data_IF_915062595054
#
_entry.id   IF_915062595054
#
_cell.length_a   1.000
_cell.length_b   1.000
_cell.length_c   1.000
_cell.angle_alpha   90.00
_cell.angle_beta   90.00
_cell.angle_gamma   90.00
#
_symmetry.space_group_name_H-M   'P 1'
#
loop_
_entity.id
_entity.type
_entity.pdbx_description
1 polymer ?
#
# COMPACT_ATOMS: atom_id res chain seq x y z
N UNK A 1 -11.29 -7.20 24.33
CA UNK A 1 -9.67 -7.85 24.05
C UNK A 1 -9.78 -7.81 22.91
N UNK A 2 -9.40 -6.74 21.56
CA UNK A 2 -9.48 -6.79 20.14
C UNK A 2 -8.34 -7.52 19.52
N UNK A 3 -8.59 -8.39 18.65
CA UNK A 3 -7.67 -9.17 18.16
C UNK A 3 -6.84 -7.56 16.98
N UNK A 4 -5.47 -7.42 17.30
CA UNK A 4 -4.42 -6.98 17.48
C UNK A 4 -3.95 -6.12 18.64
N UNK A 5 -4.49 -6.45 19.24
CA UNK A 5 -4.27 -6.13 20.71
C UNK A 5 -3.17 -8.00 21.27
N UNK A 6 -1.97 -7.39 21.37
CA UNK A 6 -1.76 -8.85 22.43
C UNK A 6 -2.17 -8.89 23.35
N UNK A 7 -1.72 -10.75 23.68
CA UNK A 7 -2.42 -10.97 24.94
C UNK A 7 -1.38 -10.60 25.56
N UNK A 8 -2.04 -9.43 26.59
CA UNK A 8 -0.89 -8.78 27.81
C UNK A 8 -0.81 -9.90 28.75
N UNK A 9 -1.14 -11.43 28.46
CA UNK A 9 -1.09 -11.94 29.87
C UNK A 9 -0.22 -13.50 29.65
N UNK A 10 0.41 -13.56 28.45
CA UNK A 10 1.67 -14.76 28.16
C UNK A 10 2.48 -14.51 28.65
N UNK A 11 3.38 -14.29 29.63
CA UNK A 11 4.34 -14.15 30.04
C UNK A 11 5.19 -15.74 29.98
N UNK A 12 6.37 -15.33 29.25
CA UNK A 12 7.11 -15.76 28.29
C UNK A 12 8.34 -16.45 29.78
N UNK A 13 7.57 -17.22 30.56
CA UNK A 13 9.08 -17.67 31.12
C UNK A 13 10.04 -18.46 30.53
N UNK A 14 11.54 -18.09 30.58
CA UNK A 14 12.40 -18.78 30.05
C UNK A 14 12.62 -20.09 30.63
N UNK A 15 11.88 -20.03 31.75
CA UNK A 15 12.42 -21.43 32.73
C UNK A 15 11.95 -22.31 32.59
N UNK A 16 10.53 -22.61 31.74
CA UNK A 16 9.54 -23.58 31.45
C UNK A 16 9.41 -23.90 30.28
N UNK A 17 9.84 -25.28 29.68
CA UNK A 17 10.26 -25.26 28.30
C UNK A 17 8.55 -25.83 27.49
N UNK A 18 8.06 -26.42 28.35
CA UNK A 18 6.50 -26.53 28.29
C UNK A 18 5.16 -26.25 29.19
N UNK A 19 4.28 -25.78 28.25
CA UNK A 19 2.90 -25.41 29.57
C UNK A 19 1.72 -25.47 28.07
N UNK A 20 1.31 -25.97 28.97
CA UNK A 20 -0.30 -26.44 28.28
C UNK A 20 -1.07 -25.10 29.11
N UNK A 21 -1.67 -24.72 27.76
CA UNK A 21 -2.05 -23.32 27.93
C UNK A 21 -4.07 -23.45 27.85
N UNK A 22 -4.40 -24.02 27.19
CA UNK A 22 -5.42 -24.59 26.84
C UNK A 22 -6.46 -23.19 26.78
N UNK A 23 -5.89 -22.22 26.62
CA UNK A 23 -6.61 -20.51 26.40
C UNK A 23 -7.33 -20.22 25.46
N UNK A 24 -8.66 -19.48 25.36
CA UNK A 24 -9.50 -19.44 24.66
C UNK A 24 -9.83 -17.92 24.84
N UNK A 25 -10.15 -17.65 23.50
CA UNK A 25 -10.03 -16.01 23.04
C UNK A 25 -10.96 -16.08 22.02
N UNK A 26 -12.09 -14.81 22.51
CA UNK A 26 -12.81 -14.36 21.39
C UNK A 26 -13.30 -13.37 21.60
N UNK A 27 -13.84 -12.74 20.48
CA UNK A 27 -13.88 -11.71 19.64
C UNK A 27 -15.35 -11.33 18.79
N UNK A 28 -15.94 -10.66 19.21
CA UNK A 28 -17.58 -10.64 18.50
C UNK A 28 -17.37 -8.68 18.51
N UNK A 29 -18.04 -8.62 17.09
CA UNK A 29 -18.07 -6.92 16.66
C UNK A 29 -19.15 -6.74 15.84
N UNK A 30 -19.87 -5.71 15.84
CA UNK A 30 -21.29 -5.27 15.13
C UNK A 30 -20.66 -3.77 14.91
N UNK A 31 -20.94 -3.82 13.57
CA UNK A 31 -20.17 -2.54 12.96
C UNK A 31 -21.63 -1.89 12.12
N UNK A 32 -22.43 -0.83 11.90
CA UNK A 32 -23.40 -0.72 10.76
C UNK A 32 -22.27 0.34 9.89
N UNK A 33 -22.51 0.20 8.52
CA UNK A 33 -21.86 0.12 7.28
C UNK A 33 -22.82 1.46 6.75
N UNK A 34 -21.86 2.52 6.87
CA UNK A 34 -22.18 4.39 6.62
C UNK A 34 -21.94 4.29 5.29
N UNK A 35 -21.13 3.82 4.22
CA UNK A 35 -20.86 3.69 3.05
C UNK A 35 -21.98 4.26 1.83
N UNK A 36 -22.67 5.04 1.25
CA UNK A 36 -23.55 5.18 0.11
C UNK A 36 -22.72 4.15 -0.78
N UNK A 37 -21.94 3.49 -0.98
CA UNK A 37 -21.07 3.17 -2.00
C UNK A 37 -22.33 2.44 -3.22
N UNK A 38 -22.53 2.01 -4.20
CA UNK A 38 -23.37 1.53 -4.96
C UNK A 38 -22.97 -0.62 -5.20
N UNK A 39 -21.48 -0.36 -4.68
CA UNK A 39 -20.89 -1.83 -4.69
C UNK A 39 -21.00 -2.26 -2.81
N UNK A 40 -21.46 -1.00 -1.85
CA UNK A 40 -21.48 -1.66 -0.62
C UNK A 40 -23.25 -2.85 -0.24
N UNK A 41 -23.55 -3.25 -1.33
CA UNK A 41 -24.71 -4.41 -1.36
C UNK A 41 -25.79 -3.73 -0.73
N UNK A 42 -26.34 -2.02 -0.49
CA UNK A 42 -27.29 -2.34 0.76
C UNK A 42 -27.29 -3.03 1.83
N UNK A 43 -25.71 -2.69 2.46
CA UNK A 43 -25.37 -3.30 3.45
C UNK A 43 -25.89 -2.66 4.86
N UNK A 44 -26.13 -2.76 5.58
CA UNK A 44 -26.58 -2.08 6.62
C UNK A 44 -26.06 -2.24 7.91
N UNK A 45 -25.52 -3.42 8.02
CA UNK A 45 -25.10 -4.49 9.06
C UNK A 45 -23.74 -5.05 8.70
N UNK A 46 -22.35 -4.98 9.28
CA UNK A 46 -21.47 -6.53 9.49
C UNK A 46 -21.01 -6.53 10.80
N UNK A 47 -21.42 -7.87 11.18
CA UNK A 47 -21.14 -8.59 12.03
C UNK A 47 -20.06 -9.70 12.28
N UNK A 48 -19.58 -9.57 12.70
CA UNK A 48 -18.21 -10.55 12.93
C UNK A 48 -18.11 -11.51 14.27
N UNK A 49 -17.72 -12.22 14.38
CA UNK A 49 -17.32 -13.31 15.59
C UNK A 49 -16.49 -14.43 15.02
N UNK A 50 -15.33 -14.46 16.55
CA UNK A 50 -13.63 -14.85 16.09
C UNK A 50 -14.05 -15.53 17.51
N UNK A 51 -13.29 -16.67 17.67
CA UNK A 51 -12.93 -18.05 18.48
C UNK A 51 -11.38 -18.46 18.17
N UNK A 52 -10.72 -18.56 18.92
CA UNK A 52 -9.40 -18.98 18.79
C UNK A 52 -8.72 -19.50 20.16
N UNK A 53 -8.27 -20.41 19.92
CA UNK A 53 -7.92 -21.28 21.23
C UNK A 53 -6.52 -21.62 20.95
N UNK A 54 -5.40 -21.23 21.73
CA UNK A 54 -4.05 -21.11 22.32
C UNK A 54 -3.65 -22.66 22.75
N UNK A 55 -3.39 -24.19 22.00
CA UNK A 55 -3.52 -24.85 22.65
C UNK A 55 -2.21 -25.33 23.95
N UNK A 56 -1.31 -25.27 23.58
CA UNK A 56 0.53 -25.03 24.45
C UNK A 56 1.29 -24.18 24.21
N UNK A 57 2.26 -24.12 25.02
CA UNK A 57 3.48 -23.57 24.85
C UNK A 57 5.08 -24.35 24.31
N UNK A 58 5.49 -24.56 23.29
CA UNK A 58 6.62 -24.93 23.83
C UNK A 58 7.75 -24.11 23.53
N UNK A 59 8.61 -24.35 24.64
CA UNK A 59 9.77 -22.47 24.72
C UNK A 59 9.10 -21.19 23.81
N UNK A 60 9.20 -20.51 22.59
CA UNK A 60 9.03 -19.54 21.81
C UNK A 60 7.82 -19.40 20.96
N UNK A 61 7.16 -21.19 21.22
CA UNK A 61 5.88 -21.72 20.28
C UNK A 61 4.71 -21.99 20.72
N UNK A 62 4.26 -21.04 20.03
CA UNK A 62 2.40 -21.53 20.67
C UNK A 62 1.60 -21.59 19.50
N UNK A 63 1.14 -22.87 19.14
CA UNK A 63 -0.04 -23.15 17.98
C UNK A 63 -1.06 -22.64 17.94
N UNK A 64 -1.66 -22.65 17.34
CA UNK A 64 -3.41 -21.93 17.70
C UNK A 64 -4.03 -22.67 16.63
N UNK A 65 -5.53 -22.50 17.25
CA UNK A 65 -6.59 -22.26 16.10
C UNK A 65 -7.55 -21.45 16.14
N UNK A 66 -7.95 -20.86 15.35
CA UNK A 66 -9.25 -20.12 15.01
C UNK A 66 -10.45 -20.17 14.15
N UNK A 67 -11.22 -19.94 14.58
CA UNK A 67 -12.67 -20.37 14.07
C UNK A 67 -13.58 -18.88 13.98
N UNK A 68 -13.73 -18.60 12.83
CA UNK A 68 -14.41 -17.02 12.94
C UNK A 68 -15.91 -17.29 11.87
N UNK A 69 -17.22 -16.46 11.71
CA UNK A 69 -17.82 -15.71 10.93
C UNK A 69 -18.03 -14.71 10.63
N UNK A 70 -18.00 -14.12 9.53
CA UNK A 70 -18.37 -13.03 9.31
C UNK A 70 -20.00 -12.96 8.62
N UNK A 71 -21.07 -11.90 8.99
CA UNK A 71 -22.80 -12.12 8.84
C UNK A 71 -22.64 -10.66 8.08
N UNK A 72 -23.07 -10.78 7.44
CA UNK A 72 -23.39 -9.63 6.47
C UNK A 72 -24.90 -9.32 6.25
N UNK A 73 -25.62 -8.12 6.47
CA UNK A 73 -26.98 -7.77 6.83
C UNK A 73 -27.23 -6.61 5.87
N UNK A 74 -27.99 -7.34 5.03
CA UNK A 74 -28.70 -6.33 3.76
C UNK A 74 -30.19 -5.91 3.56
N UNK A 75 -30.56 -6.75 2.27
CA UNK A 75 -31.87 -7.76 1.74
C UNK A 75 -31.72 -8.62 2.44
N UNK A 76 -30.54 -9.43 2.56
CA UNK A 76 -30.69 -10.60 2.80
C UNK A 76 -29.47 -11.23 4.08
N UNK A 77 -29.84 -12.11 5.19
CA UNK A 77 -28.37 -12.50 5.97
C UNK A 77 -27.60 -13.34 5.33
N UNK A 78 -26.34 -12.94 5.20
CA UNK A 78 -25.38 -14.31 4.59
C UNK A 78 -23.94 -14.50 5.86
N UNK A 79 -23.73 -15.41 5.46
CA UNK A 79 -22.94 -16.22 6.25
C UNK A 79 -21.90 -16.99 6.07
N UNK A 80 -20.51 -16.46 6.18
CA UNK A 80 -19.22 -16.55 5.97
C UNK A 80 -18.14 -16.85 7.08
N UNK A 81 -18.73 -18.68 7.06
CA UNK A 81 -17.47 -19.41 8.13
C UNK A 81 -16.30 -19.49 7.59
N UNK A 82 -15.46 -19.32 8.36
CA UNK A 82 -13.81 -19.46 8.16
C UNK A 82 -12.50 -19.64 9.16
N UNK A 83 -12.14 -20.80 8.51
CA UNK A 83 -10.70 -21.32 10.03
C UNK A 83 -9.75 -21.16 9.50
N UNK A 84 -8.75 -21.33 10.63
CA UNK A 84 -7.34 -20.69 10.21
C UNK A 84 -6.36 -22.01 11.72
N UNK A 85 -5.40 -22.70 11.03
CA UNK A 85 -4.15 -23.05 12.35
C UNK A 85 -2.68 -22.18 11.85
N UNK A 86 -2.53 -22.17 12.88
CA UNK A 86 -1.19 -21.22 12.87
C UNK A 86 0.22 -21.47 14.10
N UNK A 87 0.97 -21.00 13.47
CA UNK A 87 1.95 -21.57 14.95
C UNK A 87 2.98 -19.82 14.96
N UNK A 88 2.83 -19.77 16.55
CA UNK A 88 3.28 -18.31 16.94
C UNK A 88 4.85 -18.33 17.28
N UNK A 89 5.70 -17.87 16.80
CA UNK A 89 7.13 -17.53 16.92
C UNK A 89 7.43 -16.73 17.56
N UNK A 90 7.96 -16.18 18.54
CA UNK A 90 7.87 -15.11 19.46
C UNK A 90 9.75 -14.99 19.07
N UNK A 91 10.47 -14.03 18.13
CA UNK A 91 11.16 -13.84 17.99
C UNK A 91 12.43 -13.18 19.06
N UNK A 92 11.36 -12.18 19.58
CA UNK A 92 12.20 -11.28 20.78
C UNK A 92 10.50 -10.78 21.70
N UNK A 93 10.88 -10.02 22.59
CA UNK A 93 9.83 -9.74 24.00
C UNK A 93 8.99 -8.96 23.30
N UNK A 94 8.99 -7.98 21.90
CA UNK A 94 8.17 -7.09 21.14
C UNK A 94 7.75 -7.40 19.78
N UNK A 95 8.25 -8.53 19.14
CA UNK A 95 8.07 -9.41 18.18
C UNK A 95 8.04 -10.93 17.93
N UNK A 96 6.68 -11.23 16.90
CA UNK A 96 6.40 -12.16 16.80
C UNK A 96 6.44 -12.01 15.28
N UNK A 97 6.45 -14.13 15.00
CA UNK A 97 6.44 -14.35 13.52
C UNK A 97 5.13 -15.06 13.74
N UNK A 98 3.90 -15.59 12.71
CA UNK A 98 2.91 -16.22 12.51
C UNK A 98 3.28 -16.92 11.25
N UNK A 99 3.55 -17.85 10.81
CA UNK A 99 3.02 -18.85 9.67
C UNK A 99 1.23 -19.73 9.96
N UNK A 100 0.50 -19.46 9.09
CA UNK A 100 -0.73 -19.67 9.31
C UNK A 100 -1.31 -20.30 7.83
N UNK A 101 -2.26 -21.21 8.06
CA UNK A 101 -3.01 -21.54 6.78
C UNK A 101 -4.66 -21.04 7.45
N UNK A 102 -4.99 -20.65 6.25
CA UNK A 102 -6.67 -19.71 6.60
C UNK A 102 -7.25 -20.74 4.97
N UNK A 103 -8.46 -21.46 5.82
CA UNK A 103 -9.69 -21.65 4.81
C UNK A 103 -11.16 -21.05 5.02
N UNK A 104 -11.88 -20.79 3.78
CA UNK A 104 -13.26 -20.35 4.53
C UNK A 104 -14.02 -20.03 3.34
N UNK A 105 -15.11 -19.53 3.08
CA UNK A 105 -15.71 -19.24 1.95
C UNK A 105 -16.29 -17.62 2.53
N UNK A 106 -15.71 -16.75 0.78
CA UNK A 106 -15.65 -15.43 0.29
C UNK A 106 -16.77 -15.28 -0.59
N UNK A 107 -17.62 -14.33 -0.13
CA UNK A 107 -18.48 -14.00 -1.98
C UNK A 107 -17.60 -13.47 -2.95
N UNK A 108 -17.61 -13.73 -3.87
CA UNK A 108 -17.21 -13.17 -5.01
C UNK A 108 -18.93 -12.64 -5.61
N UNK A 109 -18.42 -11.60 -6.54
CA UNK A 109 -19.03 -11.25 -7.32
C UNK A 109 -18.92 -11.86 -8.58
N UNK A 110 -19.55 -12.36 -9.28
CA UNK A 110 -19.11 -13.76 -10.87
C UNK A 110 -20.33 -12.77 -11.33
N UNK A 111 -19.65 -11.80 -12.07
CA UNK A 111 -20.81 -11.01 -13.48
C UNK A 111 -20.13 -12.01 -14.51
N UNK A 112 -21.20 -13.16 -14.69
CA UNK A 112 -20.98 -13.88 -16.10
C UNK A 112 -20.77 -13.09 -17.37
N UNK A 113 -19.94 -13.31 -18.16
CA UNK A 113 -19.62 -12.41 -19.16
C UNK A 113 -21.00 -12.11 -20.41
N UNK A 114 -21.99 -12.50 -20.17
CA UNK A 114 -23.08 -12.32 -21.03
C UNK A 114 -24.20 -11.12 -20.41
N UNK A 115 -24.51 -10.16 -21.19
CA UNK A 115 -25.17 -8.93 -20.29
C UNK A 115 -26.91 -9.60 -19.82
N UNK A 116 -26.96 -10.42 -20.04
CA UNK A 116 -28.60 -10.46 -19.90
C UNK A 116 -28.89 -11.84 -18.76
N UNK A 117 -27.58 -12.29 -18.45
CA UNK A 117 -27.93 -13.72 -17.02
C UNK A 117 -28.09 -13.08 -15.56
N UNK A 118 -28.82 -13.05 -15.02
CA UNK A 118 -29.15 -12.82 -13.26
C UNK A 118 -27.47 -13.00 -12.66
N UNK A 119 -27.04 -11.74 -12.12
CA UNK A 119 -26.07 -11.96 -11.51
C UNK A 119 -26.00 -13.43 -10.16
N UNK A 120 -25.62 -14.62 -10.35
CA UNK A 120 -25.27 -15.66 -9.92
C UNK A 120 -24.47 -15.28 -9.27
N UNK A 121 -24.68 -15.68 -7.57
CA UNK A 121 -23.54 -14.92 -6.31
C UNK A 121 -23.16 -16.41 -6.55
N UNK A 122 -22.00 -16.97 -6.49
CA UNK A 122 -21.38 -18.70 -5.96
C UNK A 122 -20.88 -18.06 -5.08
N UNK A 123 -20.80 -18.79 -3.83
CA UNK A 123 -19.81 -18.75 -2.63
C UNK A 123 -18.59 -19.72 -2.98
N UNK A 124 -17.55 -19.05 -3.31
CA UNK A 124 -16.23 -19.62 -3.05
C UNK A 124 -15.41 -20.17 -1.76
N UNK A 125 -15.31 -21.73 -2.03
CA UNK A 125 -14.45 -21.98 -1.07
C UNK A 125 -12.87 -21.49 -0.91
N UNK A 126 -12.24 -20.88 -0.24
CA UNK A 126 -10.66 -20.23 -0.31
C UNK A 126 -9.76 -21.41 0.66
N UNK A 127 -8.54 -21.57 0.21
CA UNK A 127 -7.53 -21.97 0.86
C UNK A 127 -6.12 -21.30 0.48
N UNK A 128 -5.71 -20.51 1.65
CA UNK A 128 -4.70 -19.77 1.66
C UNK A 128 -3.76 -19.91 2.79
N UNK A 129 -1.94 -20.40 2.38
CA UNK A 129 -0.94 -19.91 3.30
C UNK A 129 -0.45 -18.70 3.27
N UNK A 130 -0.32 -18.31 4.61
CA UNK A 130 1.04 -17.14 4.90
C UNK A 130 1.45 -17.17 6.18
N UNK A 131 2.35 -15.28 5.86
CA UNK A 131 2.91 -15.10 7.49
C UNK A 131 2.29 -13.86 8.34
N UNK A 132 2.07 -13.34 9.08
CA UNK A 132 2.01 -12.28 9.67
C UNK A 132 3.04 -12.18 10.45
N UNK A 133 3.29 -10.52 10.64
CA UNK A 133 4.20 -10.42 11.56
C UNK A 133 3.69 -9.51 12.62
N UNK A 134 3.49 -9.86 13.86
CA UNK A 134 3.03 -8.68 14.93
C UNK A 134 4.24 -8.14 15.83
N UNK A 135 4.30 -6.98 16.12
CA UNK A 135 5.00 -5.85 17.02
C UNK A 135 4.43 -4.95 17.86
N UNK A 136 4.52 -5.39 18.94
CA UNK A 136 4.09 -4.55 20.21
C UNK A 136 5.04 -3.04 19.98
N UNK A 137 4.01 -2.16 19.84
CA UNK A 137 4.41 -0.74 20.73
C UNK A 137 4.11 -0.82 22.21
N UNK A 138 5.45 -0.93 22.92
CA UNK A 138 5.04 -1.52 24.28
C UNK A 138 4.83 0.63 25.04
N UNK A 139 3.85 0.48 25.99
CA UNK A 139 4.14 1.22 26.77
C UNK A 139 5.30 2.09 27.17
N UNK A 140 5.50 3.53 27.65
CA UNK A 140 6.79 3.68 27.45
C UNK A 140 7.08 3.63 29.01
N UNK A 141 8.18 2.59 28.65
CA UNK A 141 8.98 2.73 30.27
C UNK A 141 9.84 4.15 30.61
N UNK A 142 8.55 4.52 31.49
CA UNK A 142 9.37 5.68 32.06
C UNK A 142 10.37 5.17 32.69
N UNK A 143 11.96 5.11 32.35
CA UNK A 143 12.70 5.11 33.06
C UNK A 143 14.20 5.58 32.30
N UNK A 144 14.94 6.00 32.14
CA UNK A 144 16.25 5.76 31.26
C UNK A 144 16.18 6.78 30.43
N UNK A 145 16.35 7.98 29.61
CA UNK A 145 16.75 8.57 28.48
C UNK A 145 18.34 8.11 27.87
N UNK A 146 18.15 8.43 26.45
CA UNK A 146 19.07 8.43 25.68
C UNK A 146 18.94 7.90 24.44
N UNK A 147 18.65 7.27 23.53
CA UNK A 147 18.22 6.95 21.96
C UNK A 147 16.97 6.06 21.99
N UNK A 148 16.10 6.72 21.83
CA UNK A 148 14.77 5.68 21.45
C UNK A 148 13.25 6.49 22.10
N UNK A 149 13.42 7.86 22.49
CA UNK A 149 11.79 8.41 22.81
C UNK A 149 10.81 8.75 21.30
N UNK A 150 10.46 8.35 21.80
CA UNK A 150 9.03 8.67 20.77
C UNK A 150 9.27 10.32 20.43
N UNK A 151 9.39 10.62 18.98
CA UNK A 151 9.35 11.75 18.35
C UNK A 151 7.78 12.12 17.70
N UNK A 152 7.36 13.08 18.66
CA UNK A 152 5.61 13.19 18.16
C UNK A 152 5.64 14.74 17.41
N UNK A 153 6.87 14.93 16.23
CA UNK A 153 6.67 16.00 15.26
C UNK A 153 6.36 15.22 13.72
N UNK A 154 5.18 15.85 13.84
CA UNK A 154 4.75 15.11 11.96
C UNK A 154 5.36 15.72 11.24
N UNK A 155 6.47 15.36 10.34
CA UNK A 155 7.38 15.80 9.34
C UNK A 155 6.01 15.46 7.99
N UNK A 156 6.36 16.78 7.75
CA UNK A 156 5.20 16.69 6.34
C UNK A 156 5.88 17.08 5.26
N UNK A 157 5.75 16.31 4.24
CA UNK A 157 6.43 16.60 3.11
C UNK A 157 5.42 16.58 1.92
N UNK A 158 5.77 17.80 0.81
CA UNK A 158 4.65 17.69 -0.35
C UNK A 158 5.34 17.80 -1.52
N UNK A 159 4.69 17.11 -2.41
CA UNK A 159 5.33 17.26 -3.98
C UNK A 159 4.12 17.67 -4.80
N UNK A 160 4.29 18.92 -5.76
CA UNK A 160 3.63 19.20 -6.71
C UNK A 160 3.67 19.41 -7.95
N UNK A 161 3.84 18.99 -9.09
CA UNK A 161 3.99 18.91 -10.41
C UNK A 161 2.90 19.05 -11.69
N UNK A 162 3.01 19.67 -12.39
CA UNK A 162 2.58 19.69 -13.39
C UNK A 162 3.02 19.78 -14.75
N UNK A 163 2.41 18.60 -15.57
CA UNK A 163 3.28 18.61 -16.81
C UNK A 163 2.45 18.24 -17.91
N UNK A 164 3.20 18.82 -19.61
CA UNK A 164 2.40 18.19 -21.01
C UNK A 164 2.49 16.92 -21.07
N UNK A 165 1.48 16.41 -21.92
CA UNK A 165 1.01 15.38 -22.18
C UNK A 165 1.33 15.01 -23.60
N UNK A 166 2.72 15.10 -24.09
CA UNK A 166 2.31 14.74 -25.48
C UNK A 166 2.00 13.26 -26.16
N UNK A 167 1.81 13.42 -27.54
CA UNK A 167 1.00 12.01 -27.95
C UNK A 167 0.05 10.90 -27.06
N UNK A 168 -0.80 11.82 -26.68
CA UNK A 168 -2.01 11.09 -25.89
C UNK A 168 -2.83 11.39 -26.67
N UNK A 169 -3.76 10.35 -27.17
CA UNK A 169 -5.22 10.85 -28.11
C UNK A 169 -6.16 11.41 -27.13
N UNK A 170 -5.93 10.89 -25.41
CA UNK A 170 -6.75 11.66 -24.81
C UNK A 170 -6.99 12.81 -24.14
N UNK A 171 -5.51 12.89 -23.28
CA UNK A 171 -5.30 13.95 -22.42
C UNK A 171 -3.88 14.93 -23.08
N UNK A 172 -4.12 16.33 -22.88
CA UNK A 172 -3.45 17.48 -23.14
C UNK A 172 -2.08 17.33 -22.06
N UNK A 173 -2.78 17.65 -20.76
CA UNK A 173 -1.84 17.87 -19.28
C UNK A 173 -2.19 17.40 -18.37
N UNK A 174 -1.75 17.17 -17.56
CA UNK A 174 -1.83 16.46 -16.05
C UNK A 174 -0.80 16.97 -15.08
N UNK A 175 -1.26 16.87 -13.44
CA UNK A 175 -0.54 17.26 -12.71
C UNK A 175 -0.01 15.95 -11.20
N UNK A 176 0.39 16.22 -10.22
CA UNK A 176 0.83 15.34 -9.50
C UNK A 176 0.45 16.59 -8.28
N UNK A 177 -0.13 15.92 -7.24
CA UNK A 177 -0.32 16.68 -5.54
C UNK A 177 -0.31 15.48 -4.75
N UNK A 178 0.66 15.31 -4.11
CA UNK A 178 1.00 14.48 -3.00
C UNK A 178 1.44 14.90 -1.58
N UNK A 179 1.50 14.46 -0.43
CA UNK A 179 1.79 14.41 0.70
C UNK A 179 1.79 13.51 1.73
N UNK A 180 3.04 13.47 2.25
CA UNK A 180 3.59 12.71 2.90
C UNK A 180 3.34 13.02 4.82
N UNK A 181 3.03 12.55 5.48
CA UNK A 181 2.88 12.89 6.84
C UNK A 181 3.70 11.73 7.54
N UNK A 182 4.92 11.81 8.25
CA UNK A 182 5.14 10.56 9.51
C UNK A 182 4.66 11.08 10.81
N UNK A 183 3.33 10.23 10.93
CA UNK A 183 2.76 10.77 12.16
C UNK A 183 3.55 10.66 13.45
N UNK A 184 3.99 9.13 13.15
CA UNK A 184 4.62 9.09 14.77
C UNK A 184 6.06 7.90 14.20
N UNK A 185 7.06 8.45 15.19
CA UNK A 185 8.22 7.86 14.76
C UNK A 185 8.80 7.41 16.38
N UNK A 186 9.40 6.03 16.39
CA UNK A 186 10.60 5.63 17.38
C UNK A 186 11.05 4.89 16.51
N UNK A 187 12.50 5.34 16.49
CA UNK A 187 13.50 4.64 15.55
C UNK A 187 13.59 3.40 15.96
N UNK A 188 13.86 1.70 14.70
CA UNK A 188 13.63 2.29 13.96
C UNK A 188 12.30 2.55 13.09
N UNK A 189 10.89 2.56 13.93
CA UNK A 189 9.67 2.22 13.00
C UNK A 189 8.96 3.93 13.19
N UNK A 190 8.50 3.87 11.95
CA UNK A 190 7.76 5.26 11.66
C UNK A 190 6.21 4.79 11.53
N UNK A 191 5.28 5.37 11.88
CA UNK A 191 3.64 4.81 11.06
C UNK A 191 3.75 6.18 10.14
N UNK A 192 2.88 6.66 9.02
CA UNK A 192 2.89 7.08 7.85
C UNK A 192 1.84 6.74 7.35
N UNK A 193 1.10 8.18 6.91
CA UNK A 193 0.02 8.53 6.14
C UNK A 193 0.47 9.03 4.80
N UNK A 194 0.46 8.62 3.70
CA UNK A 194 0.56 9.32 2.13
C UNK A 194 -0.70 9.41 1.74
N UNK A 195 -1.00 10.71 0.88
CA UNK A 195 -1.95 10.98 0.37
C UNK A 195 -1.86 11.32 -0.92
N UNK A 196 -2.22 11.92 -2.35
CA UNK A 196 -2.04 11.94 -3.16
C UNK A 196 -3.31 12.12 -4.50
N UNK A 197 -2.93 13.02 -5.13
CA UNK A 197 -4.27 13.12 -6.21
C UNK A 197 -3.18 13.62 -7.95
N UNK A 198 -4.06 12.68 -8.50
CA UNK A 198 -3.31 13.02 -10.10
C UNK A 198 -4.53 13.16 -11.00
N UNK A 199 -4.57 14.77 -11.01
CA UNK A 199 -5.36 15.07 -12.52
C UNK A 199 -5.14 14.86 -13.63
N UNK A 200 -5.70 14.15 -14.69
CA UNK A 200 -5.29 14.12 -16.62
C UNK A 200 -6.71 14.90 -16.62
N UNK A 201 -6.07 16.33 -17.57
CA UNK A 201 -6.74 17.38 -18.26
C UNK A 201 -6.91 17.22 -19.85
N UNK A 202 -8.33 18.11 -19.96
CA UNK A 202 -8.56 17.99 -21.55
C UNK A 202 -7.26 19.16 -22.77
N UNK A 203 -7.14 18.08 -23.61
CA UNK A 203 -6.50 19.50 -24.57
C UNK A 203 -7.09 20.78 -24.54
N UNK A 204 -8.09 20.77 -24.83
CA UNK A 204 -9.29 21.89 -24.86
C UNK A 204 -9.19 22.94 -24.37
N UNK A 205 -9.88 22.81 -22.70
CA UNK A 205 -10.00 23.54 -21.60
C UNK A 205 -9.45 23.47 -20.54
N UNK A 206 -8.52 22.27 -20.51
CA UNK A 206 -7.58 22.65 -19.25
C UNK A 206 -8.58 21.64 -18.23
N UNK A 207 -9.93 21.61 -18.08
CA UNK A 207 -11.12 20.71 -17.23
C UNK A 207 -10.18 19.13 -16.94
N UNK A 208 -10.79 18.88 -15.71
CA UNK A 208 -10.34 17.53 -14.93
C UNK A 208 -10.87 16.81 -15.89
N UNK A 209 -10.71 15.67 -16.85
CA UNK A 209 -11.34 14.72 -17.78
C UNK A 209 -11.20 13.23 -16.65
N UNK A 210 -10.20 12.98 -16.22
CA UNK A 210 -10.09 12.02 -14.98
C UNK A 210 -9.05 11.99 -13.91
N UNK A 211 -9.29 12.21 -12.82
CA UNK A 211 -8.70 12.55 -11.80
C UNK A 211 -8.42 10.91 -10.89
N UNK A 212 -7.41 10.82 -10.68
CA UNK A 212 -7.16 9.69 -9.18
C UNK A 212 -6.58 9.91 -7.82
N UNK A 213 -7.15 10.12 -7.04
CA UNK A 213 -6.90 10.05 -5.60
C UNK A 213 -6.50 8.54 -4.89
N UNK A 214 -5.34 8.75 -4.39
CA UNK A 214 -5.24 7.36 -3.60
C UNK A 214 -4.28 7.85 -2.06
N UNK A 215 -4.82 7.09 -0.94
CA UNK A 215 -4.07 7.22 0.48
C UNK A 215 -3.61 6.19 0.61
N UNK A 216 -2.25 6.16 1.42
CA UNK A 216 -1.63 4.83 1.79
C UNK A 216 -1.27 5.04 3.28
N UNK A 217 -1.38 3.90 4.16
CA UNK A 217 -0.88 4.32 5.65
C UNK A 217 -0.91 3.07 5.85
N UNK A 218 0.46 3.21 6.77
CA UNK A 218 1.11 2.06 7.13
C UNK A 218 2.24 2.21 8.31
N UNK A 219 2.99 0.99 8.43
CA UNK A 219 4.31 1.35 8.83
C UNK A 219 5.77 0.65 8.60
N UNK A 220 6.67 1.87 8.83
CA UNK A 220 7.98 1.56 8.09
C UNK A 220 8.98 1.12 9.45
N UNK A 221 9.70 0.23 8.70
CA UNK A 221 10.96 0.17 9.35
C UNK A 221 12.27 0.59 8.51
N UNK A 222 13.27 1.58 9.10
CA UNK A 222 14.14 2.48 8.77
C UNK A 222 15.09 1.89 9.12
N UNK A 223 16.19 1.57 8.22
CA UNK A 223 17.79 1.61 9.07
C UNK A 223 18.64 1.69 7.79
N UNK A 224 19.62 2.76 7.84
CA UNK A 224 20.13 3.28 7.41
C UNK A 224 20.75 2.63 6.61
N UNK A 225 21.21 2.37 4.82
CA UNK A 225 20.54 2.81 4.25
C UNK A 225 19.57 2.62 3.59
N UNK A 226 18.68 1.53 4.22
CA UNK A 226 17.59 0.87 3.58
C UNK A 226 16.15 1.33 4.76
N UNK A 227 15.19 0.90 4.10
CA UNK A 227 13.42 0.93 4.66
C UNK A 227 13.29 -0.52 3.98
N UNK A 228 12.24 -0.49 5.16
CA UNK A 228 11.00 -1.63 4.59
C UNK A 228 9.22 -0.80 4.96
N UNK A 229 8.67 -1.46 4.20
CA UNK A 229 7.60 -0.45 4.43
C UNK A 229 6.34 -1.33 4.58
N UNK A 230 5.15 -1.91 5.34
CA UNK A 230 4.55 -2.61 5.05
C UNK A 230 2.97 -1.65 4.98
N UNK A 231 2.16 -1.65 4.24
CA UNK A 231 1.20 -0.76 3.32
C UNK A 231 -0.03 -1.28 3.20
N UNK A 232 -0.92 -0.56 3.23
CA UNK A 232 -2.53 -0.38 2.70
C UNK A 232 -2.46 0.82 2.07
N UNK A 233 -2.48 0.68 0.71
CA UNK A 233 -3.68 2.11 0.22
C UNK A 233 -4.75 1.46 -0.45
N UNK A 234 -5.64 2.99 -0.54
CA UNK A 234 -6.94 2.84 -1.08
C UNK A 234 -6.62 3.66 -2.47
N UNK A 235 -6.87 3.13 -3.43
CA UNK A 235 -7.20 4.11 -4.48
C UNK A 235 -9.00 4.52 -5.35
N UNK A 236 -8.71 5.06 -6.12
CA UNK A 236 -9.65 5.63 -6.47
C UNK A 236 -9.96 6.68 -7.52
N UNK A 237 -10.97 6.09 -8.76
CA UNK A 237 -11.07 7.04 -10.17
C UNK A 237 -12.30 7.87 -9.82
N UNK A 238 -12.23 9.25 -10.02
CA UNK A 238 -12.53 10.38 -10.06
C UNK A 238 -12.92 10.82 -11.73
N UNK A 239 -13.79 10.17 -12.10
CA UNK A 239 -14.18 10.96 -14.00
C UNK A 239 -14.98 12.54 -13.90
N UNK A 240 -14.20 13.10 -14.64
CA UNK A 240 -15.47 14.15 -15.30
C UNK A 240 -16.54 13.40 -15.54
N UNK A 241 -17.68 14.61 -16.17
CA UNK A 241 -18.97 14.29 -16.80
C UNK A 241 -18.98 14.01 -18.36
N UNK A 242 -17.43 14.45 -18.89
CA UNK A 242 -17.26 13.68 -20.35
C UNK A 242 -16.44 12.07 -20.36
N UNK A 243 -16.39 11.96 -19.36
CA UNK A 243 -15.47 10.77 -19.29
C UNK A 243 -16.44 9.36 -18.97
N UNK A 244 -17.27 8.79 -19.95
CA UNK A 244 -18.08 7.22 -19.58
C UNK A 244 -17.40 6.48 -19.45
N UNK A 245 -16.95 5.55 -18.63
CA UNK A 245 -16.20 4.95 -17.72
C UNK A 245 -16.39 4.45 -16.82
N UNK A 246 -16.68 3.03 -16.34
CA UNK A 246 -17.13 2.06 -14.54
C UNK A 246 -16.03 2.70 -13.92
N UNK A 247 -16.54 3.67 -12.52
CA UNK A 247 -16.07 4.08 -11.41
C UNK A 247 -14.82 3.16 -10.93
N UNK A 248 -13.62 3.23 -11.31
CA UNK A 248 -12.46 2.26 -10.25
C UNK A 248 -12.23 2.84 -9.19
N UNK A 249 -12.21 1.96 -7.87
CA UNK A 249 -11.96 1.46 -6.98
C UNK A 249 -10.81 0.50 -6.79
N UNK A 250 -9.74 0.39 -5.95
CA UNK A 250 -8.86 -0.69 -5.26
C UNK A 250 -8.42 -0.83 -4.15
N UNK A 251 -8.66 -1.42 -3.04
CA UNK A 251 -7.84 -1.56 -1.77
C UNK A 251 -6.29 -2.49 -2.54
N UNK A 252 -4.96 -2.21 -1.70
CA UNK A 252 -3.74 -2.91 -2.12
C UNK A 252 -3.01 -3.01 -0.80
N UNK A 253 -2.62 -4.11 -0.02
CA UNK A 253 -1.91 -4.25 0.63
C UNK A 253 -0.67 -5.11 0.44
N UNK A 254 0.44 -4.45 0.41
CA UNK A 254 1.75 -4.44 0.22
C UNK A 254 2.67 -4.31 1.19
N UNK A 255 3.97 -4.74 0.37
CA UNK A 255 5.60 -4.82 1.30
C UNK A 255 5.97 -3.63 0.13
N UNK A 256 6.87 -2.97 0.48
CA UNK A 256 7.83 -2.46 -0.41
C UNK A 256 9.22 -1.92 0.57
N UNK A 257 10.37 -2.46 -0.07
CA UNK A 257 11.85 -2.44 0.36
C UNK A 257 12.77 -1.43 -0.88
N UNK A 258 13.34 -0.67 -0.12
CA UNK A 258 14.34 0.41 -0.70
C UNK A 258 15.49 0.90 -0.14
N UNK A 259 16.38 1.69 -0.86
CA UNK A 259 16.83 2.35 -0.01
C UNK A 259 16.47 3.85 0.50
N UNK A 260 17.03 4.41 1.64
CA UNK A 260 16.17 5.57 2.01
C UNK A 260 15.49 7.04 0.96
N UNK A 261 17.17 6.96 -0.25
CA UNK A 261 16.40 8.01 -1.26
C UNK A 261 15.73 7.92 -2.03
N UNK A 262 14.73 6.73 -2.19
CA UNK A 262 13.24 6.19 -2.53
C UNK A 262 12.05 6.30 -1.38
N UNK A 263 12.53 6.84 -0.05
CA UNK A 263 11.58 6.88 0.26
C UNK A 263 10.69 8.24 0.39
N UNK A 264 9.01 8.36 0.24
CA UNK A 264 8.52 9.34 0.24
C UNK A 264 8.52 10.61 1.16
N UNK A 265 9.41 11.86 0.48
CA UNK A 265 9.38 12.81 1.77
C UNK A 265 10.45 12.96 1.86
N UNK A 266 11.72 12.19 1.76
CA UNK A 266 13.01 12.00 1.96
C UNK A 266 13.87 12.52 1.28
N UNK A 267 14.87 13.61 1.60
CA UNK A 267 15.78 14.33 1.07
C UNK A 267 16.88 13.10 0.83
N UNK A 268 17.83 13.39 -0.66
CA UNK A 268 19.15 12.71 -0.89
C UNK A 268 19.47 12.81 0.49
N UNK A 269 19.75 12.22 1.68
CA UNK A 269 20.77 12.01 2.41
C UNK A 269 22.39 12.04 2.26
N UNK A 270 22.50 11.79 0.91
CA UNK A 270 23.92 11.72 0.25
C UNK A 270 24.28 12.38 -0.73
N UNK A 271 23.61 13.94 -0.70
CA UNK A 271 23.71 14.49 -1.62
C UNK A 271 24.17 15.87 -0.54
N UNK A 272 24.95 16.22 -0.33
CA UNK A 272 25.55 17.60 0.10
C UNK A 272 25.71 18.51 -0.66
N UNK A 273 25.80 20.02 -0.02
CA UNK A 273 25.75 21.26 -1.48
C UNK A 273 26.92 22.06 -0.50
N UNK A 274 27.81 21.60 0.48
CA UNK A 274 28.93 22.33 1.11
C UNK A 274 29.95 22.17 0.44
N UNK A 275 30.31 21.90 -0.82
CA UNK A 275 31.87 22.52 -1.45
C UNK A 275 31.05 22.69 -3.21
N UNK A 276 31.25 24.06 -3.36
CA UNK A 276 31.12 25.03 -5.03
C UNK A 276 31.69 23.83 -6.01
N UNK A 277 31.12 24.14 -7.69
CA UNK A 277 31.60 23.01 -8.28
C UNK A 277 30.84 21.90 -8.67
N UNK A 278 31.80 21.09 -9.41
CA UNK A 278 31.26 20.04 -10.03
C UNK A 278 32.03 18.84 -9.33
N UNK A 279 30.69 17.72 -9.12
CA UNK A 279 31.43 16.49 -8.23
C UNK A 279 30.85 15.09 -8.83
N UNK A 280 31.02 14.45 -9.04
CA UNK A 280 30.11 13.11 -9.52
C UNK A 280 29.52 12.39 -7.89
N UNK A 281 28.76 11.93 -8.55
CA UNK A 281 27.54 11.45 -7.41
C UNK A 281 27.85 10.01 -7.23
N UNK A 282 27.30 9.77 -8.39
CA UNK A 282 27.26 7.77 -9.27
C UNK A 282 25.92 7.32 -7.58
N UNK A 283 25.08 7.64 -7.39
CA UNK A 283 24.69 7.30 -6.45
C UNK A 283 23.05 6.94 -7.32
N UNK A 284 22.98 5.55 -6.62
CA UNK A 284 21.87 4.75 -7.10
C UNK A 284 20.59 4.11 -5.77
N UNK A 285 19.95 4.67 -6.72
CA UNK A 285 19.17 4.52 -5.01
C UNK A 285 17.49 3.61 -6.05
N UNK A 286 17.13 2.77 -5.20
CA UNK A 286 16.12 1.77 -5.72
C UNK A 286 15.29 1.36 -4.99
N UNK A 287 13.70 0.81 -5.23
CA UNK A 287 13.16 0.58 -4.41
C UNK A 287 11.76 -0.79 -5.19
N UNK A 288 11.99 -1.69 -4.36
CA UNK A 288 11.06 -3.31 -5.17
C UNK A 288 9.38 -2.99 -3.75
N UNK A 289 8.32 -3.53 -4.63
CA UNK A 289 7.47 -3.40 -4.14
C UNK A 289 6.24 -4.85 -4.78
N UNK A 290 5.80 -5.25 -3.99
CA UNK A 290 4.77 -6.24 -4.18
C UNK A 290 3.76 -6.16 -3.25
N UNK A 291 2.39 -6.23 -3.63
CA UNK A 291 1.10 -6.22 -3.19
C UNK A 291 -0.22 -7.27 -4.22
N UNK A 292 -1.16 -7.45 -3.20
CA UNK A 292 -2.25 -7.84 -3.62
C UNK A 292 -3.30 -6.72 -3.32
N UNK A 293 -3.94 -6.89 -4.36
CA UNK A 293 -5.86 -6.17 -3.97
C UNK A 293 -6.33 -7.06 -4.33
N UNK A 294 -6.94 -6.44 -2.86
CA UNK A 294 -8.19 -6.73 -2.24
C UNK A 294 -9.65 -6.26 -2.28
N UNK A 295 -11.07 -6.25 -2.49
CA UNK A 295 -11.86 -5.31 -2.64
C UNK A 295 -11.30 -4.02 -3.85
N UNK A 296 -12.00 -4.85 -5.38
CA UNK A 296 -11.74 -4.26 -6.72
C UNK A 296 -12.91 -4.16 -7.00
N UNK A 297 -13.39 -2.82 -7.77
CA UNK A 297 -14.69 -2.50 -8.49
C UNK A 297 -13.79 -1.59 -9.31
N UNK A 298 -14.40 -2.63 -10.44
CA UNK A 298 -13.89 -2.60 -12.28
C UNK A 298 -12.38 -2.58 -12.09
N UNK A 299 -11.39 -2.97 -11.22
CA UNK A 299 -10.23 -3.16 -11.42
C UNK A 299 -9.46 -4.45 -11.58
N UNK A 300 -9.18 -4.93 -12.38
CA UNK A 300 -8.95 -6.03 -13.03
C UNK A 300 -7.94 -7.08 -12.61
N UNK A 301 -6.67 -6.62 -12.49
CA UNK A 301 -5.80 -7.01 -11.56
C UNK A 301 -5.73 -7.25 -9.99
N UNK A 302 -4.84 -7.94 -9.38
CA UNK A 302 -5.28 -8.86 -8.51
C UNK A 302 -3.85 -8.53 -7.76
N UNK A 303 -2.81 -8.89 -8.16
CA UNK A 303 -1.65 -8.45 -7.98
C UNK A 303 -0.41 -7.50 -8.24
N UNK A 304 0.14 -6.86 -7.97
CA UNK A 304 0.79 -5.90 -8.21
C UNK A 304 2.33 -5.76 -7.61
N UNK A 305 3.29 -6.38 -8.37
CA UNK A 305 5.05 -6.45 -8.14
C UNK A 305 5.88 -5.63 -9.26
N UNK A 306 6.28 -5.13 -8.48
CA UNK A 306 7.19 -3.66 -9.14
C UNK A 306 8.80 -3.14 -8.15
N UNK A 307 9.44 -2.51 -9.64
CA UNK A 307 10.56 -1.93 -9.01
C UNK A 307 10.89 -0.46 -9.86
N UNK A 308 11.28 -0.32 -9.20
CA UNK A 308 12.06 1.53 -9.07
C UNK A 308 13.34 1.53 -8.86
N UNK A 309 13.85 2.72 -10.01
CA UNK A 309 15.02 2.69 -9.83
C UNK A 309 15.42 4.76 -10.33
N UNK A 310 16.55 5.22 -9.21
CA UNK A 310 16.81 6.17 -9.39
C UNK A 310 18.63 6.55 -9.64
N UNK A 311 19.21 7.34 -10.52
CA UNK A 311 20.36 7.50 -10.48
C UNK A 311 21.11 8.85 -10.61
N UNK A 312 20.98 9.60 -9.39
CA UNK A 312 21.78 10.77 -9.23
C UNK A 312 23.22 10.53 -10.09
N UNK A 313 23.65 11.54 -11.21
CA UNK A 313 24.62 11.64 -11.93
C UNK A 313 26.12 11.90 -11.27
N UNK A 314 25.72 13.49 -11.75
CA UNK A 314 26.52 14.38 -10.79
C UNK A 314 26.15 15.63 -10.28
N UNK A 315 26.76 16.15 -9.86
CA UNK A 315 26.08 17.69 -9.13
C UNK A 315 27.30 18.63 -9.98
N UNK A 316 26.48 19.92 -10.24
CA UNK A 316 27.37 21.08 -10.63
C UNK A 316 26.14 22.21 -10.05
N UNK A 317 27.19 22.77 -8.90
CA UNK A 317 26.34 23.60 -7.94
C UNK A 317 25.26 22.75 -7.54
N UNK A 318 23.89 23.97 -7.78
CA UNK A 318 23.02 23.32 -6.96
C UNK A 318 22.03 22.16 -8.33
N UNK A 319 22.75 21.66 -9.37
CA UNK A 319 21.85 21.19 -10.41
C UNK A 319 22.25 20.13 -10.65
N UNK A 320 21.48 19.02 -9.89
CA UNK A 320 21.75 17.49 -10.30
C UNK A 320 20.99 16.98 -11.63
N UNK A 321 21.39 15.98 -12.66
CA UNK A 321 21.06 15.55 -13.41
C UNK A 321 21.05 14.15 -12.90
N UNK A 322 19.47 13.93 -13.60
CA UNK A 322 19.54 12.24 -12.80
C UNK A 322 18.66 11.20 -14.04
N UNK A 323 18.54 10.13 -13.64
CA UNK A 323 17.71 9.04 -14.56
C UNK A 323 16.82 7.96 -13.54
N UNK A 324 15.85 8.48 -14.00
CA UNK A 324 15.00 7.23 -13.22
C UNK A 324 14.18 6.43 -13.88
N UNK A 325 13.50 5.30 -13.71
CA UNK A 325 12.95 4.53 -13.93
C UNK A 325 12.26 3.24 -13.16
N UNK A 326 11.19 2.63 -13.74
CA UNK A 326 10.21 1.99 -13.02
C UNK A 326 9.45 0.97 -14.05
N UNK A 327 9.48 -0.50 -13.52
CA UNK A 327 8.55 -0.80 -13.72
C UNK A 327 7.46 -2.08 -12.95
N UNK A 328 6.48 -1.86 -13.25
CA UNK A 328 5.42 -2.44 -12.67
C UNK A 328 4.51 -3.73 -13.10
N UNK A 329 4.82 -5.28 -12.75
CA UNK A 329 3.96 -6.48 -13.35
C UNK A 329 2.82 -6.40 -12.54
N UNK A 330 1.50 -6.40 -13.48
CA UNK A 330 -0.03 -6.26 -12.81
C UNK A 330 -0.47 -7.56 -13.19
N UNK A 331 -1.03 -8.33 -12.03
CA UNK A 331 -1.34 -9.59 -12.54
C UNK A 331 -2.79 -9.67 -12.90
N UNK A 332 -3.07 -10.29 -14.09
CA UNK A 332 -4.99 -10.51 -13.76
C UNK A 332 -5.46 -11.38 -13.20
N UNK A 333 -6.92 -11.27 -13.02
CA UNK A 333 -7.60 -12.76 -12.44
C UNK A 333 -8.46 -13.01 -13.78
N UNK A 334 -9.03 -14.48 -13.61
CA UNK A 334 -9.80 -14.71 -14.83
C UNK A 334 -9.22 -14.62 -16.35
N UNK A 335 -10.12 -14.06 -16.85
CA UNK A 335 -9.79 -13.68 -18.39
C UNK A 335 -9.15 -12.76 -18.88
N UNK A 336 -8.47 -12.12 -17.60
CA UNK A 336 -7.69 -10.98 -18.12
C UNK A 336 -6.14 -10.94 -18.57
N UNK A 337 -5.33 -11.01 -19.27
CA UNK A 337 -3.44 -10.87 -19.42
C UNK A 337 -3.44 -10.19 -18.56
N UNK A 338 -2.71 -10.24 -18.03
CA UNK A 338 -0.91 -9.62 -17.53
C UNK A 338 -0.79 -8.42 -18.24
N UNK A 339 -0.72 -7.05 -16.79
CA UNK A 339 -0.26 -5.96 -17.44
C UNK A 339 1.16 -5.31 -17.00
N UNK A 340 1.57 -4.81 -18.06
CA UNK A 340 3.01 -3.94 -17.29
C UNK A 340 3.16 -2.69 -17.92
N UNK A 341 3.19 -2.45 -16.81
CA UNK A 341 3.09 -0.50 -16.29
C UNK A 341 4.41 0.03 -16.71
N UNK A 342 5.06 0.99 -17.08
CA UNK A 342 6.62 1.12 -16.76
C UNK A 342 6.49 2.65 -16.86
N UNK A 343 8.29 3.00 -17.02
CA UNK A 343 8.22 4.26 -16.99
C UNK A 343 9.61 4.82 -17.22
N UNK A 344 10.13 5.73 -17.83
CA UNK A 344 11.79 5.93 -17.57
C UNK A 344 11.80 7.40 -17.86
N UNK A 345 12.47 8.01 -17.17
CA UNK A 345 12.49 9.66 -16.78
C UNK A 345 14.00 9.81 -16.79
N UNK A 346 14.12 11.01 -17.34
CA UNK A 346 15.62 11.66 -16.96
C UNK A 346 15.34 13.37 -16.47
N UNK A 347 16.16 14.09 -16.37
CA UNK A 347 16.10 15.72 -15.77
C UNK A 347 16.81 15.87 -15.09
N UNK A 348 16.54 17.64 -14.48
CA UNK A 348 17.88 18.35 -13.48
C UNK A 348 16.47 18.55 -12.26
N UNK A 349 17.11 18.30 -11.52
CA UNK A 349 16.93 18.69 -9.85
C UNK A 349 17.69 19.73 -9.64
N UNK A 350 16.77 20.75 -9.27
CA UNK A 350 17.65 22.12 -8.71
C UNK A 350 17.39 21.83 -7.57
N UNK A 351 18.36 22.22 -6.25
CA UNK A 351 18.05 22.14 -5.31
C UNK A 351 18.22 23.64 -4.38
N UNK A 352 17.35 23.74 -3.40
CA UNK A 352 17.17 24.96 -2.69
C UNK A 352 16.01 24.97 -1.59
N UNK A 353 15.79 26.30 -1.46
CA UNK A 353 14.68 25.89 -0.07
C UNK A 353 13.43 24.86 -0.55
N UNK A 354 12.95 25.19 -1.71
CA UNK A 354 12.33 24.31 -2.59
C UNK A 354 13.42 23.30 -3.35
N UNK A 355 12.99 22.02 -3.35
CA UNK A 355 13.56 21.25 -4.58
C UNK A 355 12.87 21.46 -5.83
N UNK A 356 13.14 21.59 -7.21
CA UNK A 356 12.47 21.83 -8.58
C UNK A 356 13.42 20.83 -9.17
N UNK A 357 12.48 20.11 -10.01
CA UNK A 357 13.12 19.57 -10.62
C UNK A 357 12.28 18.96 -12.60
N UNK A 358 12.60 19.68 -12.99
CA UNK A 358 12.49 19.35 -14.73
C UNK A 358 13.06 18.07 -15.29
N UNK A 359 11.65 17.53 -16.10
CA UNK A 359 11.48 16.30 -16.58
C UNK A 359 10.86 16.00 -17.55
N UNK A 360 11.56 14.66 -18.44
CA UNK A 360 10.90 14.36 -19.89
C UNK A 360 11.20 12.70 -19.46
N UNK A 361 9.86 12.39 -19.51
CA UNK A 361 9.35 10.95 -18.90
C UNK A 361 8.34 10.15 -20.27
N UNK A 362 9.19 8.94 -20.29
CA UNK A 362 8.13 8.34 -21.45
C UNK A 362 7.45 6.89 -20.38
N UNK A 363 6.08 7.17 -20.76
CA UNK A 363 5.35 6.07 -20.06
C UNK A 363 4.36 5.48 -20.42
N UNK A 364 4.77 4.22 -20.21
CA UNK A 364 3.43 2.72 -20.67
C UNK A 364 2.55 2.63 -19.73
N UNK A 365 1.26 2.59 -19.76
CA UNK A 365 0.22 2.24 -18.94
C UNK A 365 -0.71 1.22 -19.74
N UNK A 366 -0.88 0.73 -18.97
CA UNK A 366 -2.00 -0.61 -19.53
C UNK A 366 -3.31 0.09 -19.26
N UNK A 367 -3.92 0.06 -20.40
CA UNK A 367 -5.76 0.81 -19.92
C UNK A 367 -6.70 -0.94 -19.38
N UNK A 368 -6.78 -0.57 -18.36
CA UNK A 368 -7.96 -1.09 -17.28
C UNK A 368 -9.10 -1.02 -18.39
N UNK A 369 -9.45 -2.08 -19.16
CA UNK A 369 -10.61 -2.02 -20.23
C UNK A 369 -10.68 -3.79 -19.83
N UNK A 370 -12.10 -3.62 -19.50
CA UNK A 370 -12.36 -5.30 -19.77
C UNK A 370 -12.19 -6.17 -21.02
N UNK A 371 -12.17 -5.97 -21.97
CA UNK A 371 -11.66 -6.47 -23.43
C UNK A 371 -10.72 -5.23 -24.14
N UNK A 372 -9.54 -5.25 -24.24
CA UNK A 372 -8.67 -5.21 -25.44
C UNK A 372 -8.56 -3.38 -25.05
N UNK A 373 -8.47 -3.47 -24.17
CA UNK A 373 -7.87 -1.57 -24.78
C UNK A 373 -6.57 -1.28 -24.93
N UNK A 374 -5.53 -0.95 -25.97
CA UNK A 374 -4.26 -0.27 -26.12
C UNK A 374 -3.38 0.07 -25.03
N UNK A 375 -2.11 0.07 -24.55
CA UNK A 375 -1.55 0.63 -23.67
C UNK A 375 -1.47 1.73 -23.88
N UNK A 376 -2.03 2.61 -23.34
CA UNK A 376 -1.48 4.18 -23.69
C UNK A 376 -0.01 4.60 -23.57
N UNK A 377 0.92 5.02 -24.58
CA UNK A 377 2.31 5.42 -24.32
C UNK A 377 2.24 6.95 -24.27
N UNK A 378 2.66 7.41 -23.28
CA UNK A 378 2.52 8.68 -22.94
C UNK A 378 4.11 9.29 -23.11
N UNK A 379 4.43 10.68 -23.38
CA UNK A 379 5.36 11.45 -23.63
C UNK A 379 5.51 12.62 -22.58
N UNK A 380 6.34 12.85 -21.89
CA UNK A 380 5.57 13.91 -20.40
C UNK A 380 6.78 14.63 -20.57
N UNK A 381 6.69 15.92 -20.36
CA UNK A 381 7.44 16.91 -20.58
C UNK A 381 6.93 17.76 -19.07
N UNK A 382 7.62 18.17 -17.72
CA UNK A 382 6.72 18.86 -16.59
C UNK A 382 7.83 18.99 -15.57
N UNK A 383 6.93 19.57 -14.47
CA UNK A 383 8.05 20.04 -13.32
C UNK A 383 7.28 19.77 -12.48
N UNK A 384 8.40 19.73 -11.29
CA UNK A 384 7.77 19.19 -9.83
C UNK A 384 8.50 19.53 -9.13
N UNK A 385 7.77 20.42 -8.42
CA UNK A 385 8.28 20.74 -6.60
C UNK A 385 8.44 19.67 -5.46
N UNK A 386 9.36 19.72 -4.48
CA UNK A 386 9.37 19.41 -3.88
C UNK A 386 9.52 20.21 -2.47
N UNK A 387 8.22 19.87 -1.27
CA UNK A 387 9.05 20.88 -0.14
C UNK A 387 8.48 20.02 0.83
#
# INVERSE_FOLDING_TARGET
>A
MLLGEKDRGLLYDPARDFEWLGRWHYRAGVGKVLSQDPESLELNWQMRAQLRLDLFRYRRLVPYLSAGTEVWQGPSWRFFPWGEAGVRLRLRENLGLIPFLSGGRRPELYQPGDDETVVHRQAKGYLYAGMRMEASLGAPDTARGQEGEWQFLPEIHGKAGYYWVARSRYFGWGGDLEVALELLRRAPWTLFLYTGFHPDMKKSDLSIKKGRYWLQYGLTYSRTPLFAEAFLEHSKRLDGKSYAATPESAHLVGVRLGTQGMKPGYHNYGISFDKPGFHWLHMFHGQLSAGHYFQNQNWQYLWNAGAQGRWDLCRYYFVVPYLSGGIAWLNGGGSTKDGLDGFAEGGLRLHGKLDVTVFYRFQHQTMGRPLWGPADNRSLVGVQALF
#
